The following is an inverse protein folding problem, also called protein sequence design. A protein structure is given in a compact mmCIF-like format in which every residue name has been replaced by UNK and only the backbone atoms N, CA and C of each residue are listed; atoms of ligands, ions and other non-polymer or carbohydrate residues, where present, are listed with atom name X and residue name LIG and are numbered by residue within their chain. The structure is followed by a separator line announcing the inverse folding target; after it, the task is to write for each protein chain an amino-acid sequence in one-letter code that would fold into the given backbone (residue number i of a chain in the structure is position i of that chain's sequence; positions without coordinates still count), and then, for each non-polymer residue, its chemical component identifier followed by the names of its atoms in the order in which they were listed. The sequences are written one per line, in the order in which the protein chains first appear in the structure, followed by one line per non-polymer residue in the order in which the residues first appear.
data_IF_296684254810
#
_entry.id   IF_296684254810
#
_cell.length_a   1.000
_cell.length_b   1.000
_cell.length_c   1.000
_cell.angle_alpha   90.00
_cell.angle_beta   90.00
_cell.angle_gamma   90.00
#
_symmetry.space_group_name_H-M   'P 1'
#
loop_
_entity.id
_entity.type
_entity.pdbx_description
1 polymer ?
#
# COMPACT_ATOMS: atom_id res chain seq x y z
N UNK A 1 -0.70 5.96 -2.06
CA UNK A 1 -0.47 6.46 -0.59
C UNK A 1 -2.38 6.41 -0.30
N UNK A 2 -2.03 6.14 1.43
CA UNK A 2 -2.81 6.33 2.24
C UNK A 2 -2.59 6.90 3.65
N UNK A 3 -3.91 8.33 3.89
CA UNK A 3 -4.02 8.33 5.42
C UNK A 3 -4.79 7.74 5.99
N UNK A 4 -4.45 7.63 7.09
CA UNK A 4 -5.76 6.93 8.20
C UNK A 4 -4.97 7.74 9.47
N UNK A 5 -6.55 8.28 9.34
CA UNK A 5 -6.24 9.60 10.71
C UNK A 5 -6.45 8.74 12.07
N UNK A 6 -7.24 8.20 11.65
CA UNK A 6 -7.73 7.30 13.22
C UNK A 6 -7.70 5.65 13.10
N UNK A 7 -6.81 4.95 13.52
CA UNK A 7 -6.72 3.22 13.15
C UNK A 7 -6.56 3.09 14.85
N UNK A 8 -7.52 1.66 14.75
CA UNK A 8 -7.97 1.44 16.16
C UNK A 8 -5.86 0.65 16.22
N UNK A 9 -5.56 1.29 17.67
CA UNK A 9 -4.37 0.78 18.13
C UNK A 9 -3.12 1.55 17.72
N UNK A 10 -3.33 2.10 16.55
CA UNK A 10 -2.07 2.93 15.88
C UNK A 10 -2.50 4.18 16.12
N UNK A 11 -3.77 4.58 16.13
CA UNK A 11 -4.01 6.05 15.68
C UNK A 11 -3.62 6.84 14.43
N UNK A 12 -3.09 8.38 14.05
CA UNK A 12 -2.69 8.87 13.20
C UNK A 12 -1.49 8.55 12.43
N UNK A 13 -1.35 7.83 11.28
CA UNK A 13 -0.50 7.74 10.28
C UNK A 13 -0.84 7.60 9.00
N UNK A 14 0.31 7.83 8.16
CA UNK A 14 0.44 8.04 6.46
C UNK A 14 1.14 6.83 5.94
N UNK A 15 0.52 6.58 5.12
CA UNK A 15 1.66 5.02 4.08
C UNK A 15 1.58 5.97 3.12
N UNK A 16 2.72 5.02 2.17
CA UNK A 16 2.92 4.69 0.58
C UNK A 16 3.07 3.62 0.23
N UNK A 17 2.74 3.06 -0.79
CA UNK A 17 2.85 1.60 -1.03
C UNK A 17 3.14 1.11 -2.62
N UNK A 18 3.80 0.62 -2.73
CA UNK A 18 4.04 -0.14 -4.32
C UNK A 18 3.28 -1.27 -4.48
N UNK A 19 2.07 -1.75 -5.16
CA UNK A 19 1.73 -3.00 -5.57
C UNK A 19 1.59 -3.00 -7.19
N UNK A 20 1.84 -4.23 -7.31
CA UNK A 20 2.23 -5.25 -8.35
C UNK A 20 0.73 -5.73 -8.28
N UNK A 21 0.22 -5.84 -9.59
CA UNK A 21 -0.84 -6.97 -10.03
C UNK A 21 0.21 -8.53 -10.20
N UNK A 22 -0.77 -9.50 -9.54
CA UNK A 22 0.01 -10.90 -9.75
C UNK A 22 -1.74 -12.13 -9.85
N UNK A 23 -0.96 -12.77 -10.38
CA UNK A 23 -1.89 -14.28 -9.94
C UNK A 23 -1.40 -15.63 -9.10
N UNK A 24 -2.15 -16.25 -8.69
CA UNK A 24 -1.71 -17.37 -7.99
C UNK A 24 -2.75 -18.35 -8.39
N UNK A 25 -2.41 -19.47 -8.48
CA UNK A 25 -3.24 -20.77 -9.12
C UNK A 25 -4.25 -19.91 -10.38
N UNK A 26 -3.81 -19.08 -11.19
CA UNK A 26 -5.18 -18.51 -12.12
C UNK A 26 -6.22 -17.58 -10.99
N UNK A 27 -5.83 -17.35 -10.04
CA UNK A 27 -6.59 -15.97 -9.46
C UNK A 27 -5.82 -14.77 -9.06
N UNK A 28 -6.72 -13.69 -9.97
CA UNK A 28 -5.88 -12.48 -9.87
C UNK A 28 -5.59 -11.65 -8.58
N UNK A 29 -4.71 -11.19 -8.13
CA UNK A 29 -5.12 -10.77 -6.79
C UNK A 29 -3.28 -9.41 -6.87
N UNK A 30 -2.92 -8.93 -5.80
CA UNK A 30 -1.92 -7.84 -5.32
C UNK A 30 -1.13 -8.31 -4.70
N UNK A 31 0.03 -7.89 -5.19
CA UNK A 31 1.51 -8.02 -3.88
C UNK A 31 2.36 -6.77 -3.52
N UNK A 32 2.57 -6.56 -2.53
CA UNK A 32 2.84 -5.31 -2.11
C UNK A 32 4.22 -5.57 -2.36
N UNK A 33 5.00 -4.78 -3.00
CA UNK A 33 6.32 -4.98 -3.05
C UNK A 33 7.06 -3.74 -2.32
N UNK A 34 6.60 -2.83 -2.38
CA UNK A 34 7.05 -2.25 -0.93
C UNK A 34 6.74 -1.56 -0.65
N UNK A 35 6.83 -0.57 0.67
CA UNK A 35 5.76 0.24 2.13
C UNK A 35 6.76 0.81 2.76
N UNK A 36 6.30 1.94 2.65
CA UNK A 36 6.99 3.34 3.87
C UNK A 36 5.60 3.66 4.34
N UNK A 37 6.30 4.26 5.96
CA UNK A 37 4.91 5.43 6.83
C UNK A 37 5.97 6.01 7.80
N UNK A 38 5.02 6.39 8.23
CA UNK A 38 5.75 7.43 9.33
C UNK A 38 5.60 7.21 10.56
N UNK A 39 4.92 6.00 11.12
CA UNK A 39 4.94 5.39 12.53
C UNK A 39 5.50 4.29 12.49
N UNK A 40 6.01 3.87 13.60
CA UNK A 40 6.95 2.51 14.30
C UNK A 40 5.92 1.66 14.37
N UNK A 41 4.43 1.50 15.37
CA UNK A 41 3.85 0.37 15.69
C UNK A 41 3.22 0.05 14.62
N UNK A 42 2.60 0.81 13.62
CA UNK A 42 2.29 -0.36 12.46
C UNK A 42 3.17 -0.46 11.72
N UNK A 43 4.31 -0.13 11.43
CA UNK A 43 5.46 -0.94 10.93
C UNK A 43 5.79 -2.31 11.75
N UNK A 44 5.81 -2.33 13.00
CA UNK A 44 6.29 -3.80 13.55
C UNK A 44 5.38 -4.56 13.35
N UNK A 45 3.72 -4.11 13.88
CA UNK A 45 2.81 -4.97 13.42
C UNK A 45 2.90 -5.51 12.36
N UNK A 46 2.84 -4.50 11.46
CA UNK A 46 2.75 -4.97 9.82
C UNK A 46 3.97 -6.04 9.51
N UNK A 47 4.88 -5.85 10.00
CA UNK A 47 5.71 -7.02 9.18
C UNK A 47 5.57 -8.15 10.14
N UNK A 48 5.59 -8.52 11.46
CA UNK A 48 5.31 -9.18 12.04
C UNK A 48 4.22 -10.06 12.06
N UNK A 49 3.21 -9.58 12.09
CA UNK A 49 1.90 -10.11 11.98
C UNK A 49 1.53 -10.96 10.24
N UNK A 50 1.53 -9.88 9.14
CA UNK A 50 1.41 -10.02 8.22
C UNK A 50 2.63 -10.32 7.11
N UNK A 51 3.88 -9.95 7.34
CA UNK A 51 4.82 -9.92 6.31
C UNK A 51 4.82 -8.75 5.36
N UNK A 52 4.02 -7.41 5.75
CA UNK A 52 4.65 -6.42 4.83
C UNK A 52 5.75 -5.70 5.02
N UNK A 53 6.31 -4.94 3.81
CA UNK A 53 7.68 -4.97 3.61
C UNK A 53 7.70 -3.58 3.79
N UNK A 54 7.34 -3.16 4.91
CA UNK A 54 7.42 -1.99 5.45
C UNK A 54 8.61 -1.00 6.38
N UNK A 55 8.47 -0.12 5.81
CA UNK A 55 10.20 0.69 6.12
C UNK A 55 9.39 2.46 6.60
N UNK A 56 10.36 2.68 7.56
CA UNK A 56 10.00 4.54 8.03
C UNK A 56 10.67 5.13 7.36
N UNK A 57 9.65 5.97 6.80
CA UNK A 57 10.15 6.89 5.66
C UNK A 57 8.86 8.29 6.20
N UNK A 58 8.76 9.16 4.78
CA UNK A 58 7.88 10.45 5.62
C UNK A 58 6.95 10.76 4.41
N UNK A 59 6.17 9.41 4.30
CA UNK A 59 4.79 10.04 3.27
C UNK A 59 3.97 10.86 4.14
N UNK A 60 3.20 11.53 2.75
CA UNK A 60 2.23 12.64 2.97
C UNK A 60 1.02 12.38 1.79
N UNK A 61 -0.32 12.52 2.26
CA UNK A 61 -0.85 13.10 1.69
C UNK A 61 -1.87 14.28 1.36
N UNK A 62 -2.04 15.28 1.05
CA UNK A 62 -2.93 16.29 1.45
C UNK A 62 -3.26 17.08 0.13
N UNK A 63 -4.13 17.65 -0.02
CA UNK A 63 -5.03 18.76 -0.90
C UNK A 63 -4.27 20.67 -0.95
N UNK A 64 -4.32 20.32 -1.90
CA UNK A 64 -3.57 21.89 -2.32
C UNK A 64 -4.43 22.48 -3.41
N UNK A 65 -5.60 23.33 -3.45
CA UNK A 65 -6.10 24.02 -4.17
C UNK A 65 -6.91 23.06 -5.07
N UNK A 66 -6.88 22.57 -6.25
CA UNK A 66 -7.75 22.20 -6.89
C UNK A 66 -6.99 20.12 -6.94
N UNK A 67 -5.60 20.37 -6.33
CA UNK A 67 -5.20 18.96 -6.56
C UNK A 67 -4.35 18.17 -5.39
N UNK A 68 -4.90 16.83 -5.59
CA UNK A 68 -4.44 15.83 -4.37
C UNK A 68 -2.95 15.40 -4.70
N UNK A 69 -2.20 15.96 -3.81
CA UNK A 69 -0.63 15.30 -3.82
C UNK A 69 -0.30 14.64 -2.96
N UNK A 70 0.24 13.47 -3.35
CA UNK A 70 1.46 12.28 -2.47
C UNK A 70 2.20 12.61 -2.76
N UNK A 71 3.39 12.64 -2.14
CA UNK A 71 4.83 12.77 -1.66
C UNK A 71 5.35 11.69 -0.73
N UNK A 72 6.03 11.40 -0.97
CA UNK A 72 7.55 10.15 -0.29
C UNK A 72 8.64 10.71 -0.18
N UNK A 73 9.20 11.05 0.98
CA UNK A 73 10.66 10.89 1.07
C UNK A 73 11.34 10.45 1.93
N UNK A 74 12.15 9.48 1.94
CA UNK A 74 13.37 9.05 2.30
C UNK A 74 14.51 9.66 3.20
N UNK A 75 14.45 9.80 4.34
CA UNK A 75 14.96 10.36 4.77
C UNK A 75 14.82 12.15 4.53
N UNK A 76 15.82 12.60 3.94
CA UNK A 76 15.78 14.20 3.20
C UNK A 76 15.62 14.16 1.54
N UNK A 77 15.65 12.96 1.35
CA UNK A 77 15.56 12.72 -0.32
C UNK A 77 14.07 12.00 -0.53
N UNK A 78 13.30 12.96 -1.31
CA UNK A 78 12.62 12.86 -2.17
C UNK A 78 12.36 11.52 -3.32
N UNK A 79 11.48 10.42 -2.93
CA UNK A 79 11.86 9.24 -3.31
C UNK A 79 10.40 9.13 -4.78
N UNK A 80 9.00 9.76 -4.38
CA UNK A 80 8.06 9.76 -5.06
C UNK A 80 7.61 10.88 -4.84
N UNK A 81 6.95 11.57 -6.18
CA UNK A 81 5.41 12.25 -6.27
C UNK A 81 4.51 12.09 -7.04
N UNK A 82 3.31 12.23 -6.30
CA UNK A 82 2.16 11.46 -7.09
C UNK A 82 1.08 13.33 -7.28
N UNK A 83 0.48 13.19 -8.18
CA UNK A 83 -0.35 14.51 -8.32
C UNK A 83 -2.17 13.87 -8.93
N UNK A 84 -2.86 14.16 -8.59
CA UNK A 84 -4.04 14.22 -9.14
C UNK A 84 -5.39 15.32 -9.24
N UNK A 85 -5.90 15.56 -10.00
CA UNK A 85 -7.20 16.41 -10.18
C UNK A 85 -8.25 16.12 -8.56
N UNK A 86 -8.40 16.94 -7.67
CA UNK A 86 -9.02 16.53 -6.56
C UNK A 86 -10.69 17.11 -6.85
N UNK A 87 -10.91 15.23 -6.65
CA UNK A 87 -12.34 15.26 -7.15
C UNK A 87 -13.12 15.31 -8.46
N UNK A 88 -12.18 15.19 -9.04
CA UNK A 88 -12.60 15.81 -10.44
C UNK A 88 -13.53 14.93 -11.53
N UNK A 89 -13.87 13.50 -11.16
CA UNK A 89 -14.94 13.16 -11.64
C UNK A 89 -15.40 12.23 -10.59
N UNK A 90 -16.44 11.72 -10.29
CA UNK A 90 -16.80 10.49 -9.29
C UNK A 90 -16.64 9.17 -9.81
N UNK A 91 -16.60 8.60 -8.92
CA UNK A 91 -16.51 7.05 -9.56
C UNK A 91 -17.79 6.16 -8.68
N UNK A 92 -18.44 5.28 -9.47
CA UNK A 92 -19.01 4.52 -8.47
C UNK A 92 -18.67 3.76 -7.33
N UNK A 93 -19.30 4.34 -6.06
CA UNK A 93 -18.74 3.64 -5.05
C UNK A 93 -19.09 2.61 -4.42
N UNK A 94 -20.02 1.56 -5.78
CA UNK A 94 -19.87 0.24 -5.29
C UNK A 94 -18.53 -0.57 -5.92
N UNK A 95 -18.55 -0.28 -7.00
CA UNK A 95 -16.89 -0.54 -8.38
C UNK A 95 -16.26 -0.35 -7.28
N UNK A 96 -16.31 0.90 -6.54
CA UNK A 96 -14.79 1.43 -5.82
C UNK A 96 -14.40 0.32 -4.27
N UNK A 97 -15.78 0.09 -3.68
CA UNK A 97 -15.92 -0.95 -2.64
C UNK A 97 -15.59 -2.71 -3.18
N UNK A 98 -15.81 -3.19 -4.58
CA UNK A 98 -15.82 -3.87 -5.02
C UNK A 98 -13.77 -4.38 -5.49
N UNK A 99 -13.85 -3.73 -6.12
CA UNK A 99 -11.76 -3.34 -6.39
C UNK A 99 -11.40 -3.52 -4.52
N UNK A 100 -11.97 -2.95 -3.61
CA UNK A 100 -10.77 -3.26 -2.61
C UNK A 100 -10.99 -4.32 -1.60
N UNK A 101 -12.26 -4.92 -1.82
CA UNK A 101 -12.94 -6.14 -0.87
C UNK A 101 -12.57 -7.12 -1.36
N UNK A 102 -12.88 -7.07 -3.02
CA UNK A 102 -12.95 -8.71 -3.53
C UNK A 102 -12.16 -9.22 -4.30
N UNK A 103 -10.45 -8.56 -4.31
CA UNK A 103 -9.29 -8.62 -4.53
C UNK A 103 -8.73 -9.35 -3.25
N UNK A 104 -7.77 -10.02 -3.89
CA UNK A 104 -6.88 -10.96 -2.93
C UNK A 104 -5.39 -10.08 -2.91
N UNK A 105 -4.88 -10.27 -1.20
CA UNK A 105 -4.00 -9.22 -1.71
C UNK A 105 -2.57 -10.04 -1.45
N UNK A 106 -1.39 -10.48 -1.66
CA UNK A 106 -0.56 -11.60 -0.93
C UNK A 106 1.02 -10.27 -0.41
N UNK A 107 1.53 -11.43 0.12
CA UNK A 107 2.93 -10.68 1.04
C UNK A 107 3.96 -11.79 1.25
N UNK A 108 4.90 -12.07 0.94
CA UNK A 108 5.93 -12.98 1.02
C UNK A 108 6.45 -12.35 2.42
N UNK A 109 6.12 -13.22 3.99
CA UNK A 109 6.30 -13.00 5.30
C UNK A 109 7.73 -14.08 5.53
N UNK A 110 9.08 -13.24 5.57
CA UNK A 110 9.79 -13.37 5.75
C UNK A 110 10.45 -12.87 7.52
N UNK A 111 10.60 -13.70 8.34
CA UNK A 111 10.97 -13.20 9.49
C UNK A 111 12.20 -14.11 10.09
N UNK A 112 13.36 -13.70 10.06
CA UNK A 112 14.55 -14.06 10.23
C UNK A 112 15.24 -14.90 12.04
N UNK A 113 15.78 -16.18 11.75
CA UNK A 113 16.52 -16.91 12.70
C UNK A 113 17.70 -15.63 13.48
N UNK A 114 18.03 -15.83 14.93
CA UNK A 114 19.21 -15.10 15.33
C UNK A 114 20.19 -15.10 14.36
N UNK A 115 21.23 -16.36 13.33
CA UNK A 115 21.51 -16.48 12.47
C UNK A 115 21.76 -16.02 11.17
N UNK A 116 20.18 -14.94 11.07
CA UNK A 116 20.35 -14.36 9.83
C UNK A 116 19.27 -15.39 8.63
N UNK A 117 19.20 -17.21 9.25
CA UNK A 117 18.57 -17.75 8.22
C UNK A 117 17.13 -17.39 8.02
N UNK A 118 15.88 -17.97 7.31
CA UNK A 118 14.99 -17.78 8.00
C UNK A 118 14.16 -18.57 8.68
N UNK A 119 13.35 -18.18 9.37
CA UNK A 119 12.74 -18.95 10.70
C UNK A 119 11.28 -19.41 10.17
N UNK A 120 10.84 -17.84 9.39
CA UNK A 120 9.63 -18.25 9.00
C UNK A 120 9.74 -17.66 7.14
N UNK A 121 9.15 -18.36 6.20
CA UNK A 121 9.30 -17.90 4.48
C UNK A 121 7.90 -18.07 4.31
N UNK A 122 6.70 -17.41 4.30
CA UNK A 122 5.44 -17.71 3.79
C UNK A 122 4.60 -16.87 2.98
N UNK A 123 4.22 -17.52 1.74
CA UNK A 123 2.90 -16.77 0.90
C UNK A 123 2.03 -16.46 2.01
N UNK A 124 1.47 -15.21 2.32
CA UNK A 124 0.87 -14.77 3.12
C UNK A 124 -0.63 -14.05 1.98
N UNK A 125 -2.10 -14.49 2.25
CA UNK A 125 -3.03 -14.02 1.78
C UNK A 125 -4.09 -13.31 2.60
N UNK A 126 -4.57 -11.59 2.06
CA UNK A 126 -5.44 -11.53 2.63
C UNK A 126 -6.38 -10.81 2.08
N UNK A 127 -7.31 -10.00 2.85
CA UNK A 127 -8.40 -9.45 2.63
C UNK A 127 -8.76 -8.36 2.90
N UNK A 128 -8.96 -7.13 2.40
CA UNK A 128 -9.69 -6.02 2.91
C UNK A 128 -11.24 -5.97 3.88
N UNK A 129 -11.25 -6.28 4.69
CA UNK A 129 -13.07 -6.42 5.45
C UNK A 129 -13.68 -5.56 5.81
N UNK A 130 -15.24 -5.12 5.63
CA UNK A 130 -15.99 -4.31 6.35
C UNK A 130 -15.53 -3.14 5.65
N UNK A 131 -15.37 -3.08 4.27
CA UNK A 131 -15.17 -1.68 3.68
C UNK A 131 -16.07 -0.85 3.04
N UNK A 132 -16.37 0.30 3.56
CA UNK A 132 -17.66 1.35 3.25
C UNK A 132 -17.09 2.57 2.85
N UNK A 133 -17.62 2.51 1.03
CA UNK A 133 -16.73 3.60 0.65
C UNK A 133 -18.05 5.05 0.94
N UNK A 134 -16.84 5.91 1.69
CA UNK A 134 -17.82 7.20 1.81
C UNK A 134 -17.71 8.21 0.36
N UNK A 135 -16.48 7.98 -0.78
CA UNK A 135 -16.56 8.73 -1.81
C UNK A 135 -15.79 7.82 -2.59
N UNK A 136 -15.71 8.27 -4.12
CA UNK A 136 -14.61 7.97 -4.89
C UNK A 136 -14.58 8.64 -5.92
N UNK A 137 -13.36 9.35 -6.42
CA UNK A 137 -13.39 10.11 -7.79
C UNK A 137 -12.00 9.66 -8.29
N UNK A 138 -11.80 9.56 -9.85
CA UNK A 138 -11.00 9.93 -10.67
C UNK A 138 -10.75 11.08 -11.46
N UNK A 139 -9.55 11.36 -11.92
CA UNK A 139 -8.77 12.53 -12.36
C UNK A 139 -7.83 12.22 -13.57
N UNK A 140 -7.37 13.17 -14.31
CA UNK A 140 -5.96 13.33 -14.58
C UNK A 140 -4.54 12.95 -13.42
N UNK A 141 -3.72 12.40 -14.04
CA UNK A 141 -3.06 12.70 -13.12
C UNK A 141 -1.15 12.63 -13.37
N UNK A 142 -0.61 12.39 -12.78
CA UNK A 142 0.95 12.49 -12.66
C UNK A 142 1.61 11.88 -11.46
N UNK A 143 2.65 10.99 -11.99
CA UNK A 143 3.52 10.49 -10.79
C UNK A 143 4.95 10.26 -11.30
N UNK A 144 6.05 10.19 -10.78
CA UNK A 144 7.34 10.62 -10.42
C UNK A 144 7.97 9.87 -9.19
N UNK A 145 9.05 8.61 -10.04
CA UNK A 145 9.80 7.61 -9.25
C UNK A 145 11.24 7.92 -8.96
N UNK A 146 12.34 8.64 -8.20
CA UNK A 146 13.34 9.23 -7.78
C UNK A 146 14.35 7.88 -7.73
N UNK A 147 15.39 7.78 -7.98
CA UNK A 147 16.33 6.81 -7.64
C UNK A 147 17.09 6.79 -5.96
N UNK A 148 16.63 5.38 -5.39
CA UNK A 148 17.51 5.76 -4.04
C UNK A 148 17.76 4.63 -3.36
N UNK A 149 19.09 4.56 -2.83
CA UNK A 149 19.96 2.96 -3.27
C UNK A 149 19.23 2.14 -1.84
N UNK A 150 18.27 2.66 -0.94
CA UNK A 150 18.18 1.90 -0.03
C UNK A 150 16.31 2.04 -0.13
N UNK A 151 15.76 2.22 -1.30
CA UNK A 151 14.50 2.22 -1.23
C UNK A 151 14.09 2.47 -3.10
N UNK A 152 13.84 1.77 -3.44
CA UNK A 152 14.11 1.04 -4.56
C UNK A 152 12.71 1.16 -5.62
N UNK A 153 12.07 2.51 -5.23
CA UNK A 153 10.81 2.42 -5.72
C UNK A 153 11.02 2.56 -7.49
N UNK A 154 12.18 3.46 -8.04
CA UNK A 154 12.58 3.50 -9.40
C UNK A 154 12.83 2.68 -10.06
N UNK A 155 13.23 1.40 -9.20
CA UNK A 155 13.58 0.35 -10.13
C UNK A 155 12.48 -0.24 -11.08
N UNK A 156 10.96 -0.36 -10.50
CA UNK A 156 9.96 -0.60 -11.62
C UNK A 156 9.60 0.85 -12.51
N UNK A 157 10.37 0.66 -13.60
CA UNK A 157 10.25 2.06 -14.45
C UNK A 157 8.41 2.35 -14.42
N UNK A 158 8.06 3.36 -14.57
CA UNK A 158 6.66 3.96 -15.00
C UNK A 158 6.81 3.84 -16.84
N UNK A 159 6.05 3.14 -17.21
CA UNK A 159 5.85 3.02 -18.66
C UNK A 159 4.84 4.05 -18.89
N UNK A 160 3.64 4.30 -18.13
CA UNK A 160 2.35 5.15 -18.62
C UNK A 160 1.68 5.07 -17.37
N UNK A 161 1.13 6.26 -17.37
CA UNK A 161 0.29 6.58 -16.04
C UNK A 161 -1.06 6.95 -16.47
N UNK A 162 -1.80 5.76 -16.22
CA UNK A 162 -3.42 5.31 -16.69
C UNK A 162 -4.59 6.13 -15.92
N UNK A 163 -3.91 6.57 -14.72
CA UNK A 163 -4.70 7.21 -14.20
C UNK A 163 -4.92 7.47 -12.38
N UNK A 164 -5.69 8.26 -11.57
CA UNK A 164 -5.45 7.77 -10.51
C UNK A 164 -6.88 7.39 -10.30
N UNK A 165 -7.14 6.93 -8.63
CA UNK A 165 -8.87 7.09 -8.02
C UNK A 165 -8.29 7.89 -6.35
N UNK A 166 -8.98 8.49 -6.19
CA UNK A 166 -9.25 8.74 -4.50
C UNK A 166 -10.50 8.49 -3.89
N UNK A 167 -9.83 7.29 -3.21
CA UNK A 167 -11.55 6.97 -2.34
C UNK A 167 -11.18 7.02 -0.77
N UNK A 168 -12.60 7.47 0.05
CA UNK A 168 -12.59 7.82 1.23
C UNK A 168 -13.55 6.38 1.48
N UNK A 169 -12.81 5.92 2.42
CA UNK A 169 -13.76 4.65 2.81
C UNK A 169 -13.23 3.78 4.47
N UNK A 170 -14.24 3.41 5.13
CA UNK A 170 -13.95 2.69 6.10
C UNK A 170 -13.47 0.98 5.85
N UNK A 171 -12.86 0.79 6.82
CA UNK A 171 -12.32 -0.48 6.44
C UNK A 171 -11.37 -1.50 7.80
N UNK A 172 -11.63 -2.51 7.88
CA UNK A 172 -10.69 -3.84 8.42
C UNK A 172 -9.52 -4.19 7.80
N UNK A 173 -8.67 -3.93 8.46
CA UNK A 173 -7.18 -5.34 7.93
C UNK A 173 -7.24 -6.62 8.75
N UNK A 174 -8.20 -7.42 8.09
CA UNK A 174 -8.59 -8.85 8.36
C UNK A 174 -6.94 -9.38 8.46
N UNK A 175 -6.93 -10.61 9.53
CA UNK A 175 -6.21 -11.62 9.11
C UNK A 175 -5.48 -12.27 8.30
N UNK A 176 -4.30 -12.66 8.27
CA UNK A 176 -4.07 -12.81 6.82
C UNK A 176 -4.11 -14.53 7.23
N UNK A 177 -4.12 -15.60 5.87
CA UNK A 177 -3.50 -16.88 6.02
C UNK A 177 -2.85 -17.07 5.31
N UNK A 178 -1.95 -18.13 5.46
CA UNK A 178 -1.16 -18.80 5.00
C UNK A 178 -1.26 -19.80 3.83
N UNK A 179 -0.82 -19.01 3.01
CA UNK A 179 -1.27 -19.92 1.46
C UNK A 179 -0.02 -21.02 0.80
N UNK A 180 1.52 -20.57 0.98
CA UNK A 180 2.30 -21.54 1.08
C UNK A 180 2.74 -21.14 2.33
N UNK A 181 4.19 -22.48 2.48
CA UNK A 181 5.00 -22.42 3.12
C UNK A 181 6.55 -22.93 2.36
N UNK A 182 7.50 -22.10 2.14
CA UNK A 182 8.46 -22.53 1.85
C UNK A 182 9.54 -22.97 2.11
N UNK A 183 9.35 -23.55 3.75
CA UNK A 183 10.45 -24.02 4.42
C UNK A 183 9.87 -25.18 4.81
N UNK A 184 8.47 -25.66 4.64
CA UNK A 184 7.94 -27.32 4.66
C UNK A 184 8.18 -28.14 3.28
#
# INVERSE_FOLDING_TARGET
FIRMPDSTGFGDYTESGQVIPVSLDGVAGNYTHAMYLNDHPPIAGGRELWGFPKKLASPSLKVHTDTLIGELDYGPVRIATATMGYKHQTLDAETARRGLADTPNFLLKIIPHVDGTARICELVRYHLQDVAVKGAWTGPAALSLFPHALAPVADLPVLEVLGARHIVADLTLGLGEVVFDYLA
#
